data_IF_096573637046
#
_entry.id   IF_096573637046
#
_cell.length_a   1.000
_cell.length_b   1.000
_cell.length_c   1.000
_cell.angle_alpha   90.00
_cell.angle_beta   90.00
_cell.angle_gamma   90.00
#
_symmetry.space_group_name_H-M   'P 1'
#
loop_
_entity.id
_entity.type
_entity.pdbx_description
1 polymer ?
#
# COMPACT_ATOMS: atom_id res chain seq x y z
N UNK A 1 2.30 15.89 -0.55
CA UNK A 1 1.91 14.88 0.82
C UNK A 1 0.85 14.44 0.97
N UNK A 2 0.28 14.24 1.23
CA UNK A 2 -1.06 13.98 2.07
C UNK A 2 -0.37 12.71 3.19
N UNK A 3 -1.32 12.58 4.37
CA UNK A 3 -1.07 11.98 5.52
C UNK A 3 -2.54 10.58 5.29
N UNK A 4 -2.32 9.64 5.30
CA UNK A 4 -3.42 9.10 5.38
C UNK A 4 -3.09 7.62 6.90
N UNK A 5 -4.52 7.53 7.48
CA UNK A 5 -4.07 6.73 8.60
C UNK A 5 -5.34 5.66 8.29
N UNK A 6 -4.82 4.23 8.58
CA UNK A 6 -5.84 3.12 8.39
C UNK A 6 -6.35 2.62 10.16
N UNK A 7 -7.22 1.90 10.03
CA UNK A 7 -7.78 1.27 11.07
C UNK A 7 -7.34 -0.07 10.92
N UNK A 8 -5.80 -0.55 10.05
CA UNK A 8 -5.65 -1.83 9.48
C UNK A 8 -6.73 -2.63 8.72
N UNK A 9 -7.83 -1.91 8.81
CA UNK A 9 -9.03 -2.63 7.78
C UNK A 9 -9.22 -1.87 6.85
N UNK A 10 -9.26 -0.43 6.46
CA UNK A 10 -9.33 0.88 5.98
C UNK A 10 -8.91 1.81 6.09
N UNK A 11 -8.48 2.68 5.13
CA UNK A 11 -8.45 4.38 5.24
C UNK A 11 -9.57 4.80 5.84
N UNK A 12 -9.27 5.57 6.47
CA UNK A 12 -9.61 6.60 7.39
C UNK A 12 -9.81 7.71 7.25
N UNK A 13 -11.22 8.78 7.05
CA UNK A 13 -11.00 10.01 7.11
C UNK A 13 -10.24 10.37 5.32
N UNK A 14 -11.07 9.52 4.39
CA UNK A 14 -10.22 9.39 3.26
C UNK A 14 -11.68 9.95 2.43
N UNK A 15 -11.68 10.57 1.25
CA UNK A 15 -12.93 10.12 0.20
C UNK A 15 -12.90 9.57 -0.42
N UNK A 16 -14.26 8.68 -1.00
CA UNK A 16 -14.21 7.55 -1.71
C UNK A 16 -12.83 7.29 -3.59
N UNK A 17 -12.82 8.95 -3.78
CA UNK A 17 -12.16 9.19 -4.73
C UNK A 17 -10.75 9.49 -4.41
N UNK A 18 -10.37 9.61 -3.06
CA UNK A 18 -8.92 10.23 -2.66
C UNK A 18 -8.12 8.45 -2.49
N UNK A 19 -7.34 8.39 -3.37
CA UNK A 19 -6.04 7.54 -3.85
C UNK A 19 -5.04 7.76 -2.56
N UNK A 20 -4.63 6.73 -2.16
CA UNK A 20 -2.81 7.10 -1.42
C UNK A 20 -1.83 7.46 -3.00
N UNK A 21 -0.99 8.34 -3.15
CA UNK A 21 -0.09 8.62 -4.46
C UNK A 21 1.31 8.34 -3.56
N UNK A 22 2.12 7.89 -4.64
CA UNK A 22 3.61 7.82 -4.71
C UNK A 22 4.22 8.82 -3.86
N UNK A 23 4.98 8.68 -2.85
CA UNK A 23 5.52 9.47 -1.61
C UNK A 23 4.40 10.18 -0.84
N UNK A 24 3.10 9.94 -0.69
CA UNK A 24 2.48 10.20 0.31
C UNK A 24 2.87 8.92 2.13
N UNK A 25 2.08 9.29 2.63
CA UNK A 25 2.36 8.55 3.78
C UNK A 25 1.19 7.96 4.54
N UNK A 26 1.01 6.79 4.44
CA UNK A 26 0.47 5.69 5.29
C UNK A 26 0.53 5.37 6.16
N UNK A 27 0.00 5.43 7.28
CA UNK A 27 0.28 4.58 8.69
C UNK A 27 1.46 5.07 9.09
N UNK A 28 2.53 6.02 8.94
CA UNK A 28 3.68 6.58 9.00
C UNK A 28 4.93 5.69 8.19
N UNK A 29 3.99 5.13 7.08
CA UNK A 29 5.26 4.47 5.74
C UNK A 29 5.04 5.70 4.72
N UNK A 30 6.24 5.58 4.16
CA UNK A 30 6.04 6.28 2.98
C UNK A 30 5.61 4.93 1.50
N UNK A 31 4.97 5.87 0.61
CA UNK A 31 4.71 4.98 -0.60
C UNK A 31 5.77 5.02 -1.73
N UNK A 32 6.12 4.33 -1.52
CA UNK A 32 7.28 4.23 -2.59
C UNK A 32 6.95 3.93 -4.09
N UNK A 33 5.54 2.94 -4.80
CA UNK A 33 5.21 2.76 -5.29
C UNK A 33 3.47 2.14 -5.11
N UNK A 34 2.79 2.55 -6.30
CA UNK A 34 1.28 1.90 -6.16
C UNK A 34 1.25 1.12 -7.63
N UNK A 35 0.64 0.34 -8.00
CA UNK A 35 -0.03 -0.57 -8.83
C UNK A 35 -1.35 -1.23 -8.98
N UNK A 36 -2.29 -1.10 -9.67
CA UNK A 36 -3.69 -1.25 -10.07
C UNK A 36 -3.63 -2.66 -10.89
N UNK A 37 -4.62 -3.32 -10.03
CA UNK A 37 -5.14 -4.30 -11.58
C UNK A 37 -6.64 -4.45 -10.89
N UNK A 38 -6.82 -4.62 -11.87
CA UNK A 38 -8.81 -3.98 -11.40
C UNK A 38 -9.24 -3.02 -11.06
N UNK A 39 -9.50 -3.64 -10.16
CA UNK A 39 -10.59 -2.56 -9.27
C UNK A 39 -9.82 -3.00 -7.89
N UNK A 40 -8.78 -3.40 -7.62
CA UNK A 40 -7.39 -3.51 -6.60
C UNK A 40 -6.51 -2.71 -6.75
N UNK A 41 -5.90 -2.05 -6.18
CA UNK A 41 -4.49 -1.66 -5.94
C UNK A 41 -4.10 -1.72 -4.82
N UNK A 42 -2.43 -2.06 -5.19
CA UNK A 42 -1.27 -2.36 -3.90
C UNK A 42 -0.30 -1.24 -3.98
N UNK A 43 -0.17 -0.90 -2.37
CA UNK A 43 0.74 -0.18 -2.31
C UNK A 43 1.68 -0.75 -1.77
N UNK A 44 2.91 -0.18 -1.80
CA UNK A 44 4.31 -0.14 -1.42
C UNK A 44 5.22 0.46 -0.97
N UNK A 45 5.34 0.02 0.39
CA UNK A 45 5.05 1.44 0.86
C UNK A 45 6.81 1.08 1.83
N UNK A 46 7.50 1.79 2.56
CA UNK A 46 8.71 1.65 3.22
C UNK A 46 7.97 2.23 4.84
N UNK A 47 9.04 0.82 5.71
CA UNK A 47 8.56 1.12 6.89
C UNK A 47 9.84 1.85 7.59
N UNK A 48 9.77 2.21 8.92
CA UNK A 48 10.56 2.87 9.77
C UNK A 48 11.80 1.99 9.82
N UNK A 49 11.80 0.68 9.71
CA UNK A 49 12.73 -0.45 10.02
C UNK A 49 13.52 -0.94 8.73
N UNK A 50 13.04 0.22 7.27
CA UNK A 50 13.87 0.14 6.22
C UNK A 50 13.11 -1.57 5.51
N UNK A 51 12.15 -2.05 5.77
CA UNK A 51 11.45 -3.18 5.07
C UNK A 51 10.31 -2.01 4.53
N UNK A 52 9.42 -3.41 3.27
CA UNK A 52 8.95 -2.83 2.38
C UNK A 52 7.53 -3.83 2.81
N UNK A 53 6.48 -2.52 2.80
CA UNK A 53 5.37 -3.42 2.82
C UNK A 53 4.39 -3.05 2.06
N UNK A 54 3.23 -4.01 1.70
CA UNK A 54 2.58 -4.02 0.47
C UNK A 54 1.00 -4.20 1.38
N UNK A 55 0.22 -2.80 1.07
CA UNK A 55 -1.03 -3.20 1.12
C UNK A 55 -2.02 -3.49 -0.39
N UNK A 56 -3.49 -3.95 -0.20
CA UNK A 56 -4.00 -4.37 -1.00
C UNK A 56 -4.99 -3.70 -0.56
N UNK A 57 -5.72 -2.77 -1.33
CA UNK A 57 -7.11 -1.87 -1.56
C UNK A 57 -7.48 -2.25 -2.26
N UNK A 58 -9.15 -2.52 -1.73
CA UNK A 58 -10.22 -2.37 -2.75
C UNK A 58 -10.73 -0.94 -2.43
N UNK A 59 -10.74 0.28 -2.98
CA UNK A 59 -10.83 1.46 -2.76
C UNK A 59 -10.20 1.76 -1.52
N UNK A 60 -11.53 2.22 -0.34
CA UNK A 60 -10.52 2.81 0.54
C UNK A 60 -10.13 1.27 1.37
N UNK A 61 -10.79 0.07 1.77
CA UNK A 61 -10.69 -0.66 2.46
C UNK A 61 -9.27 -1.94 2.08
N UNK A 62 -8.58 -2.38 2.91
CA UNK A 62 -7.34 -3.36 3.25
C UNK A 62 -7.93 -4.44 3.19
N UNK A 63 -7.96 -5.02 1.94
CA UNK A 63 -8.35 -6.76 1.60
C UNK A 63 -7.07 -7.27 1.84
N UNK A 64 -5.93 -6.73 1.96
CA UNK A 64 -4.87 -7.79 2.04
C UNK A 64 -3.44 -6.67 2.49
N UNK A 65 -2.55 -7.84 2.89
CA UNK A 65 -1.46 -6.93 3.70
C UNK A 65 -0.74 -8.04 3.79
N UNK A 66 0.91 -8.08 3.54
CA UNK A 66 2.08 -8.56 3.41
C UNK A 66 3.60 -7.19 3.68
N UNK A 67 4.29 -8.02 4.87
CA UNK A 67 5.60 -7.15 5.36
C UNK A 67 6.64 -8.22 4.94
N UNK A 68 8.02 -7.42 5.38
CA UNK A 68 9.07 -7.91 4.82
C UNK A 68 9.62 -7.79 3.96
N UNK A 69 9.25 -7.67 2.66
CA UNK A 69 10.19 -7.12 1.58
C UNK A 69 11.31 -6.43 1.89
N UNK A 70 12.72 -7.33 1.72
CA UNK A 70 13.63 -6.50 1.60
C UNK A 70 14.03 -5.54 0.40
N UNK A 71 13.26 -5.17 -0.57
CA UNK A 71 13.57 -4.57 -1.71
C UNK A 71 12.16 -4.53 -2.64
N UNK A 72 12.00 -3.03 -3.11
CA UNK A 72 10.89 -3.09 -4.51
C UNK A 72 10.87 -3.70 -5.56
N UNK A 73 11.36 -4.13 -6.23
CA UNK A 73 11.26 -4.56 -7.41
C UNK A 73 10.80 -6.21 -6.77
N UNK A 74 10.74 -7.60 -5.63
CA UNK A 74 11.00 -8.26 -5.00
C UNK A 74 9.48 -8.04 -4.55
N UNK A 75 8.79 -7.26 -4.01
CA UNK A 75 7.15 -6.90 -3.53
C UNK A 75 6.48 -6.67 -4.44
N UNK A 76 6.42 -6.06 -6.17
CA UNK A 76 6.04 -5.90 -7.00
C UNK A 76 6.55 -7.53 -8.28
N UNK A 77 7.17 -7.89 -7.99
CA UNK A 77 7.60 -9.36 -8.71
C UNK A 77 5.90 -10.63 -7.97
N UNK A 78 5.96 -10.69 -6.55
CA UNK A 78 5.08 -10.92 -5.76
C UNK A 78 3.65 -11.10 -5.90
N UNK A 79 3.45 -9.51 -6.20
CA UNK A 79 2.27 -9.29 -6.27
C UNK A 79 1.96 -9.48 -7.97
N UNK A 80 2.78 -8.91 -8.82
CA UNK A 80 2.85 -9.72 -10.54
C UNK A 80 2.02 -11.24 -10.64
N UNK A 81 2.81 -12.11 -9.40
CA UNK A 81 2.27 -13.55 -9.97
C UNK A 81 1.41 -14.38 -9.06
N UNK A 82 0.60 -12.83 -8.11
CA UNK A 82 -0.37 -13.77 -7.58
C UNK A 82 -0.14 -14.00 -6.17
N UNK A 83 1.08 -13.62 -5.78
CA UNK A 83 1.57 -14.49 -3.94
C UNK A 83 1.20 -13.53 -2.97
N UNK A 84 0.56 -12.16 -3.23
CA UNK A 84 -0.16 -11.23 -2.55
C UNK A 84 -1.83 -11.57 -2.54
#
# INVERSE_FOLDING_TARGET
MAQFISDGKKLLNVEYDETPEINDIVDGMRVLSKTERGDEYALFMLELRGTICCYVLDEVFIIGKVNGFENLPEAIASWNKNEI
#
